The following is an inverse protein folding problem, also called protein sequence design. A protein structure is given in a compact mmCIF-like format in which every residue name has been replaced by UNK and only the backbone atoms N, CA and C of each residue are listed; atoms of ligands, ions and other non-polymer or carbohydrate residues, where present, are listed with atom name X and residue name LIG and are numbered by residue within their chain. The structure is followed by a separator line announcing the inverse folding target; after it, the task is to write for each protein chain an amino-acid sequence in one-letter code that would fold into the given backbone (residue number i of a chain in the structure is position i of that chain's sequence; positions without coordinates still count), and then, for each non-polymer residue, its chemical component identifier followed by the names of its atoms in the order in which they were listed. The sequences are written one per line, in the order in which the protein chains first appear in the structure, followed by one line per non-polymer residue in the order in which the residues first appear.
data_IF_063166198560
#
_entry.id   IF_063166198560
#
_cell.length_a   1.000
_cell.length_b   1.000
_cell.length_c   1.000
_cell.angle_alpha   90.00
_cell.angle_beta   90.00
_cell.angle_gamma   90.00
#
_symmetry.space_group_name_H-M   'P 1'
#
loop_
_entity.id
_entity.type
_entity.pdbx_description
1 polymer ?
#
# COMPACT_ATOMS: atom_id res chain seq x y z
N UNK A 1 20.88 18.60 11.90
CA UNK A 1 20.29 17.37 10.83
C UNK A 1 18.76 17.47 11.07
N UNK A 2 18.04 17.77 9.90
CA UNK A 2 16.53 18.11 10.05
C UNK A 2 16.11 16.05 9.76
N UNK A 3 15.18 15.60 10.40
CA UNK A 3 14.21 14.53 9.94
C UNK A 3 13.23 14.69 9.14
N UNK A 4 13.55 13.41 8.57
CA UNK A 4 12.41 13.56 7.31
C UNK A 4 11.12 13.90 8.47
N UNK A 5 10.44 14.56 7.35
CA UNK A 5 9.44 15.31 7.70
C UNK A 5 8.07 14.14 7.79
N UNK A 6 7.52 14.23 8.94
CA UNK A 6 6.31 12.99 9.11
C UNK A 6 5.39 13.19 8.47
N UNK A 7 4.48 11.69 7.45
CA UNK A 7 3.56 12.07 6.84
C UNK A 7 2.25 12.14 7.74
N UNK A 8 1.57 13.30 7.31
CA UNK A 8 0.23 13.57 8.33
C UNK A 8 -0.91 13.24 7.77
N UNK A 9 -1.89 11.93 8.41
CA UNK A 9 -2.87 11.82 7.35
C UNK A 9 -4.26 11.93 8.25
N UNK A 10 -4.85 12.74 7.40
CA UNK A 10 -6.29 12.58 8.57
C UNK A 10 -7.44 11.49 8.50
N UNK A 11 -7.72 11.19 9.75
CA UNK A 11 -8.64 9.65 9.90
C UNK A 11 -9.49 10.36 9.22
N UNK A 12 -10.65 9.47 8.53
CA UNK A 12 -12.24 9.64 8.20
C UNK A 12 -11.75 10.13 6.60
N UNK A 13 -10.63 10.11 6.30
CA UNK A 13 -10.21 10.69 4.77
C UNK A 13 -9.94 9.66 4.02
N UNK A 14 -10.45 10.29 2.38
CA UNK A 14 -10.18 8.63 1.91
C UNK A 14 -8.56 9.46 0.89
N UNK A 15 -7.83 8.30 0.43
CA UNK A 15 -6.53 8.84 -0.33
C UNK A 15 -6.50 7.95 -1.70
N UNK A 16 -5.77 8.62 -2.40
CA UNK A 16 -4.95 7.46 -3.48
C UNK A 16 -3.75 6.97 -3.37
N UNK A 17 -3.69 6.47 -3.46
CA UNK A 17 -2.24 5.64 -3.48
C UNK A 17 -1.35 5.72 -5.38
N UNK A 18 -0.65 6.59 -5.63
CA UNK A 18 -0.33 6.37 -6.69
C UNK A 18 1.10 6.46 -7.32
N UNK A 19 1.16 5.66 -8.03
CA UNK A 19 2.70 5.46 -8.97
C UNK A 19 3.00 6.34 -9.24
N UNK A 20 4.51 6.59 -9.76
CA UNK A 20 5.30 7.64 -10.16
C UNK A 20 4.64 8.06 -11.81
N UNK A 21 4.01 7.34 -12.43
CA UNK A 21 3.29 7.71 -13.93
C UNK A 21 1.64 8.40 -13.65
N UNK A 22 1.12 8.37 -12.21
CA UNK A 22 0.00 8.88 -11.85
C UNK A 22 -1.05 7.83 -11.96
N UNK A 23 -1.08 6.55 -12.17
CA UNK A 23 -1.76 5.45 -11.66
C UNK A 23 -1.93 4.91 -10.18
N UNK A 24 -3.30 4.62 -10.03
CA UNK A 24 -3.33 4.19 -8.38
C UNK A 24 -3.47 2.51 -8.50
N UNK A 25 -3.01 2.56 -7.08
CA UNK A 25 -3.44 0.98 -6.25
C UNK A 25 -5.10 1.10 -6.21
N UNK A 26 -5.61 -0.26 -6.89
CA UNK A 26 -6.74 -0.74 -6.26
C UNK A 26 -6.90 -2.30 -6.56
N UNK A 27 -7.84 -2.60 -6.24
CA UNK A 27 -8.58 -4.06 -5.63
C UNK A 27 -9.34 -4.66 -7.37
N UNK A 28 -8.00 -5.79 -7.98
CA UNK A 28 -8.17 -6.41 -9.07
C UNK A 28 -9.79 -6.29 -9.22
N UNK A 29 -10.51 -6.03 -9.94
CA UNK A 29 -12.03 -6.71 -10.32
C UNK A 29 -13.12 -6.36 -9.05
N UNK A 30 -12.93 -5.14 -8.48
CA UNK A 30 -13.81 -4.62 -6.94
C UNK A 30 -13.87 -5.81 -6.67
N UNK A 31 -12.80 -6.90 -6.86
CA UNK A 31 -13.25 -8.07 -5.78
C UNK A 31 -13.56 -8.08 -4.12
N UNK A 32 -14.18 -8.77 -3.66
CA UNK A 32 -14.76 -8.35 -2.02
C UNK A 32 -14.16 -9.39 -1.27
N UNK A 33 -13.37 -10.62 -1.63
CA UNK A 33 -12.77 -12.03 -1.32
C UNK A 33 -11.67 -11.56 -0.83
N UNK A 34 -11.52 -11.94 0.54
CA UNK A 34 -9.91 -12.27 1.38
C UNK A 34 -8.68 -12.80 0.35
N UNK A 35 -7.63 -12.26 0.02
CA UNK A 35 -6.93 -12.84 -0.84
C UNK A 35 -6.55 -12.28 -2.09
N UNK A 36 -7.68 -11.48 -2.55
CA UNK A 36 -8.08 -10.68 -3.94
C UNK A 36 -6.35 -9.95 -4.15
N UNK A 37 -6.17 -9.79 -5.24
CA UNK A 37 -5.04 -9.49 -5.52
C UNK A 37 -5.41 -7.71 -5.52
N UNK A 38 -4.43 -6.55 -4.97
CA UNK A 38 -3.81 -5.40 -5.55
C UNK A 38 -3.14 -4.99 -6.64
N UNK A 39 -3.35 -4.15 -7.54
CA UNK A 39 -2.59 -4.34 -9.05
C UNK A 39 -2.82 -2.32 -9.10
N UNK A 40 -2.24 -1.85 -10.28
CA UNK A 40 -2.53 -0.69 -10.56
C UNK A 40 -3.62 -0.27 -11.78
N UNK A 41 -3.92 0.76 -11.87
CA UNK A 41 -4.87 1.08 -12.80
C UNK A 41 -5.05 2.70 -12.93
N UNK A 42 -5.49 3.26 -14.15
CA UNK A 42 -5.77 4.74 -14.02
C UNK A 42 -7.21 4.32 -13.02
N UNK A 43 -6.74 5.88 -12.79
CA UNK A 43 -8.01 6.30 -11.44
C UNK A 43 -9.01 7.00 -12.57
N UNK A 44 -10.31 6.17 -12.17
CA UNK A 44 -11.54 6.23 -12.88
C UNK A 44 -12.60 6.74 -11.47
N UNK A 45 -12.15 7.04 -10.28
CA UNK A 45 -13.23 7.90 -9.58
C UNK A 45 -14.14 6.45 -8.62
N UNK A 46 -13.70 5.61 -8.65
CA UNK A 46 -13.84 4.42 -7.76
C UNK A 46 -13.64 4.05 -6.57
N UNK A 47 -14.80 3.64 -5.94
CA UNK A 47 -14.08 3.33 -4.32
C UNK A 47 -13.23 2.56 -4.10
N UNK A 48 -13.18 1.34 -4.82
CA UNK A 48 -12.25 0.36 -4.83
C UNK A 48 -10.60 1.18 -5.39
N UNK A 49 -10.75 1.87 -5.41
CA UNK A 49 -9.42 2.70 -5.93
C UNK A 49 -9.02 4.04 -4.60
N UNK A 50 -9.81 3.76 -3.73
CA UNK A 50 -9.56 4.87 -2.67
C UNK A 50 -9.28 4.19 -1.18
N UNK A 51 -8.40 5.00 -0.32
CA UNK A 51 -7.99 3.96 0.92
C UNK A 51 -8.37 4.78 1.64
N UNK A 52 -8.22 4.25 3.13
CA UNK A 52 -8.29 4.66 4.28
C UNK A 52 -6.86 4.80 5.20
N UNK A 53 -6.61 5.35 6.09
CA UNK A 53 -5.06 5.07 6.51
C UNK A 53 -5.97 5.16 8.21
N UNK A 54 -6.10 3.88 8.63
CA UNK A 54 -6.44 3.71 10.05
C UNK A 54 -5.00 3.57 11.07
N UNK A 55 -4.96 4.59 12.18
CA UNK A 55 -4.12 4.51 13.09
C UNK A 55 -4.27 3.16 13.65
N UNK A 56 -2.64 2.63 13.40
CA UNK A 56 -2.15 1.17 14.69
C UNK A 56 -1.76 1.39 15.68
N UNK A 57 -1.17 2.66 16.14
CA UNK A 57 -0.23 2.80 16.92
C UNK A 57 1.23 3.21 16.93
N UNK A 58 2.15 3.59 17.24
CA UNK A 58 3.24 3.70 17.22
C UNK A 58 3.75 4.63 16.05
N UNK A 59 3.01 5.32 15.20
CA UNK A 59 3.58 5.57 13.85
C UNK A 59 3.18 5.17 12.83
N UNK A 60 2.25 3.44 13.15
CA UNK A 60 1.85 2.79 12.25
C UNK A 60 0.47 3.05 11.46
N UNK A 61 0.12 2.14 10.43
CA UNK A 61 -0.82 2.41 9.87
C UNK A 61 -1.51 1.18 9.39
N UNK A 62 -2.81 0.92 9.03
CA UNK A 62 -3.63 -0.35 8.44
C UNK A 62 -4.21 0.43 7.71
N UNK A 63 -3.74 0.19 6.28
CA UNK A 63 -4.60 0.71 4.98
C UNK A 63 -5.77 0.21 4.19
N UNK A 64 -6.92 0.25 4.32
CA UNK A 64 -8.59 0.34 4.35
C UNK A 64 -8.58 0.73 2.92
N UNK A 65 -9.37 -0.69 2.46
CA UNK A 65 -9.72 -0.48 1.15
C UNK A 65 -11.36 0.79 1.49
N UNK A 66 -11.54 1.68 0.67
CA UNK A 66 -12.79 2.43 0.58
C UNK A 66 -14.03 1.38 0.49
N UNK A 67 -14.34 0.62 -0.51
CA UNK A 67 -15.04 -0.18 -1.05
C UNK A 67 -15.16 -1.68 -0.37
N UNK A 68 -14.06 -2.38 0.04
CA UNK A 68 -14.30 -3.38 0.40
C UNK A 68 -14.05 -3.71 2.07
N UNK A 69 -13.85 -2.82 2.31
CA UNK A 69 -13.35 -2.64 4.32
C UNK A 69 -12.25 -3.37 4.30
N UNK A 70 -11.64 -3.90 3.01
CA UNK A 70 -10.28 -5.14 3.62
C UNK A 70 -9.24 -4.50 4.08
N UNK A 71 -8.28 -4.47 4.16
CA UNK A 71 -6.66 -3.97 4.32
C UNK A 71 -5.62 -4.61 3.69
N UNK A 72 -4.56 -3.94 3.21
CA UNK A 72 -3.27 -4.10 2.78
C UNK A 72 -2.32 -5.10 3.36
N UNK A 73 -2.40 -6.34 2.82
CA UNK A 73 -1.42 -7.50 3.83
C UNK A 73 -0.93 -7.70 2.85
N UNK A 74 0.53 -8.40 3.38
CA UNK A 74 1.34 -9.32 2.53
C UNK A 74 0.77 -10.63 2.50
N UNK A 75 0.72 -11.28 1.25
CA UNK A 75 0.34 -12.58 0.70
C UNK A 75 0.83 -13.85 2.01
N UNK A 76 0.63 -14.69 2.80
CA UNK A 76 0.65 -15.76 3.59
C UNK A 76 1.83 -15.23 4.00
N UNK A 77 1.28 -13.85 4.78
CA UNK A 77 2.62 -13.14 5.36
C UNK A 77 4.24 -13.37 5.19
N UNK A 78 4.09 -13.71 3.98
CA UNK A 78 4.86 -13.74 3.15
C UNK A 78 6.43 -12.89 3.28
N UNK A 79 7.73 -12.85 3.45
CA UNK A 79 8.99 -11.92 4.07
C UNK A 79 10.19 -12.05 3.07
N UNK A 80 9.41 -13.03 1.92
CA UNK A 80 10.22 -13.13 0.47
C UNK A 80 10.06 -11.62 -0.33
N UNK A 81 11.31 -11.16 -0.96
CA UNK A 81 11.09 -10.36 -1.73
C UNK A 81 10.82 -10.60 -3.12
N UNK A 82 9.31 -9.59 -3.94
CA UNK A 82 8.27 -10.14 -4.67
C UNK A 82 7.25 -10.79 -4.19
N UNK A 83 7.25 -10.91 -3.53
CA UNK A 83 5.53 -11.39 -2.40
C UNK A 83 4.58 -10.34 -2.78
N UNK A 84 3.92 -10.58 -3.24
CA UNK A 84 2.15 -10.09 -3.29
C UNK A 84 1.52 -9.40 -3.00
N UNK A 85 0.98 -8.22 -3.03
CA UNK A 85 0.03 -7.57 -1.54
C UNK A 85 -1.30 -8.44 -2.03
N UNK A 86 -2.20 -8.40 -1.38
CA UNK A 86 -3.45 -8.91 -1.15
C UNK A 86 -4.40 -8.05 -0.35
N UNK A 87 -5.27 -8.01 -0.54
CA UNK A 87 -6.51 -7.72 0.58
C UNK A 87 -6.78 -8.28 1.39
N UNK A 88 -7.47 -8.41 2.66
CA UNK A 88 -7.55 -9.14 3.97
C UNK A 88 -7.75 -8.73 4.86
N UNK A 89 -9.32 -9.39 5.87
CA UNK A 89 -9.64 -9.41 6.73
C UNK A 89 -8.87 -8.19 8.04
N UNK A 90 -9.37 -8.05 8.57
CA UNK A 90 -9.02 -7.28 9.70
C UNK A 90 -7.72 -8.59 10.74
N UNK A 91 -6.53 -8.81 11.16
CA UNK A 91 -5.88 -9.00 11.73
C UNK A 91 -5.40 -8.68 12.74
N UNK A 92 -4.65 -9.09 13.79
CA UNK A 92 -3.74 -8.25 14.59
C UNK A 92 -2.03 -8.31 14.27
N UNK A 93 -1.95 -8.96 13.05
CA UNK A 93 -1.20 -9.42 12.39
C UNK A 93 0.31 -8.07 12.11
N UNK A 94 1.35 -8.01 12.13
CA UNK A 94 2.28 -7.08 11.88
C UNK A 94 2.34 -7.36 10.41
N UNK A 95 1.62 -7.93 8.94
CA UNK A 95 1.86 -8.26 8.08
C UNK A 95 0.77 -6.73 7.30
N UNK A 96 0.02 -6.30 8.31
CA UNK A 96 -1.11 -5.09 7.93
C UNK A 96 -0.74 -3.72 8.49
N UNK A 97 0.70 -3.61 8.89
CA UNK A 97 0.85 -2.67 9.47
C UNK A 97 1.87 -2.24 8.84
N UNK A 98 2.22 -0.79 8.50
CA UNK A 98 2.58 -0.35 7.66
C UNK A 98 3.40 1.65 7.83
N UNK A 99 4.46 1.66 7.94
CA UNK A 99 4.98 2.82 8.18
C UNK A 99 5.43 3.88 6.89
N UNK A 100 4.89 5.01 7.34
CA UNK A 100 4.92 6.10 5.78
C UNK A 100 5.86 6.74 6.65
N UNK A 101 7.03 7.13 4.70
CA UNK A 101 8.36 7.92 5.22
C UNK A 101 8.47 8.53 3.55
N UNK A 102 8.63 10.18 4.46
CA UNK A 102 8.56 10.91 3.03
C UNK A 102 9.93 10.50 2.10
N UNK A 103 9.93 10.93 1.21
CA UNK A 103 11.27 11.27 0.51
C UNK A 103 11.37 12.82 0.37
N UNK A 104 12.80 12.52 -0.35
CA UNK A 104 13.43 14.19 -1.01
C UNK A 104 12.73 14.46 -1.68
N UNK A 105 11.88 13.71 -2.83
CA UNK A 105 11.11 14.09 -3.89
C UNK A 105 9.74 14.23 -3.99
N UNK A 106 9.52 14.59 -2.24
CA UNK A 106 7.81 14.41 -1.97
C UNK A 106 7.23 13.50 -2.11
N UNK A 107 7.78 12.76 -2.90
CA UNK A 107 7.34 10.98 -2.49
C UNK A 107 6.91 10.48 -0.98
N UNK A 108 6.42 9.58 -0.90
CA UNK A 108 6.13 8.95 0.17
C UNK A 108 6.34 7.18 -0.04
N UNK A 109 7.01 6.58 0.75
CA UNK A 109 7.56 4.95 0.92
C UNK A 109 6.44 4.56 1.54
N UNK A 110 5.94 3.52 1.77
CA UNK A 110 5.23 2.56 2.83
C UNK A 110 6.01 1.23 3.03
N UNK A 111 6.67 1.26 4.15
CA UNK A 111 6.97 0.42 4.27
C UNK A 111 6.26 -0.77 5.32
N UNK A 112 6.44 -1.83 5.20
CA UNK A 112 5.59 -3.23 5.83
C UNK A 112 6.56 -3.06 7.14
N UNK A 113 5.57 -3.23 8.56
CA UNK A 113 6.31 -3.84 9.53
C UNK A 113 6.78 -5.12 9.72
N UNK A 114 6.46 -5.97 9.17
CA UNK A 114 6.58 -7.22 9.65
C UNK A 114 7.59 -7.79 8.34
N UNK A 115 7.64 -6.89 7.36
CA UNK A 115 8.91 -7.63 6.51
C UNK A 115 10.67 -6.88 5.96
N UNK A 116 9.65 -5.48 6.41
CA UNK A 116 10.69 -4.63 6.49
C UNK A 116 10.84 -4.43 4.61
N UNK A 117 9.77 -4.48 4.18
CA UNK A 117 10.06 -3.84 2.55
C UNK A 117 8.80 -2.97 2.42
N UNK A 118 9.13 -2.45 1.30
CA UNK A 118 8.74 -1.31 0.70
C UNK A 118 7.68 -1.96 -0.23
N UNK A 119 6.51 -1.16 -0.62
CA UNK A 119 5.42 -1.09 -1.74
C UNK A 119 6.21 -1.30 -2.70
N UNK A 120 6.48 -1.35 -4.01
CA UNK A 120 7.04 -1.50 -5.35
C UNK A 120 6.15 -2.58 -6.36
N UNK A 121 6.34 -1.81 -7.79
CA UNK A 121 6.03 -2.73 -9.15
C UNK A 121 6.66 -3.72 -9.29
N UNK A 122 6.15 -4.68 -9.74
CA UNK A 122 6.42 -6.26 -9.96
C UNK A 122 7.47 -6.00 -11.29
N UNK A 123 8.79 -5.82 -11.49
CA UNK A 123 9.43 -5.74 -12.98
C UNK A 123 9.07 -4.71 -13.17
N UNK A 124 8.91 -3.24 -12.83
CA UNK A 124 8.60 -1.96 -12.85
C UNK A 124 7.73 -1.87 -13.88
N UNK A 125 7.09 -2.75 -13.95
CA UNK A 125 5.52 -2.85 -14.76
C UNK A 125 4.93 -1.84 -14.40
N UNK A 126 4.30 -0.40 -15.40
CA UNK A 126 3.14 0.39 -15.26
C UNK A 126 2.26 0.78 -15.62
N UNK A 127 2.28 -0.36 -16.44
CA UNK A 127 0.59 -0.66 -17.19
C UNK A 127 -0.12 -0.58 -16.47
N UNK A 128 -1.61 -0.70 -16.99
CA UNK A 128 -3.07 -1.17 -16.34
C UNK A 128 -3.12 -2.67 -16.02
N UNK A 129 -3.13 -2.93 -14.78
CA UNK A 129 -3.27 -4.04 -13.85
C UNK A 129 -1.97 -5.04 -13.83
N UNK A 130 -0.84 -4.05 -14.04
CA UNK A 130 0.45 -4.84 -13.44
C UNK A 130 0.54 -4.99 -11.68
N UNK A 131 0.63 -5.69 -11.13
CA UNK A 131 0.68 -6.37 -10.05
C UNK A 131 1.32 -5.57 -9.11
N UNK A 132 1.08 -5.52 -7.59
CA UNK A 132 1.42 -4.73 -6.92
C UNK A 132 2.16 -5.71 -5.67
N UNK A 133 4.04 -5.83 -5.75
CA UNK A 133 4.38 -6.67 -4.51
C UNK A 133 5.28 -5.39 -3.27
N UNK A 134 6.00 -5.96 -2.81
CA UNK A 134 7.43 -5.64 -1.96
C UNK A 134 8.63 -6.09 -2.55
N UNK A 135 9.22 -5.36 -2.04
CA UNK A 135 10.81 -5.04 -2.15
C UNK A 135 11.77 -4.72 -1.54
N UNK A 136 12.69 -5.75 -0.91
CA UNK A 136 14.07 -4.78 0.15
C UNK A 136 14.54 -3.88 -0.36
N UNK A 137 14.89 -3.91 -1.81
CA UNK A 137 15.35 -2.65 -2.37
C UNK A 137 14.27 -1.40 -2.45
N UNK A 138 14.89 -0.20 -1.36
CA UNK A 138 14.41 1.08 -1.49
C UNK A 138 15.34 1.53 -2.82
N UNK A 139 14.43 2.36 -4.05
CA UNK A 139 15.09 3.04 -4.74
C UNK A 139 15.63 4.65 -4.05
N UNK A 140 16.73 4.81 -4.70
CA UNK A 140 16.68 5.80 -4.51
C UNK A 140 16.32 7.07 -4.26
N UNK A 141 16.18 7.96 -3.56
CA UNK A 141 15.68 8.99 -3.75
C UNK A 141 15.98 10.25 -4.01
#
# INVERSE_FOLDING_TARGET
MAKASQVVLLENEFYLIKAPNGKVLEIKNFNTENGAAIRLWDYAGHPWQQWQFVDAGEGRWRIRNRFTGKFIDLALGGVVEGTWLHQWGRTSGLSQCWELESTRNGRTRIRNVLADKYIDLVGMNTSNGAPVSYTHLTLPT
#
